data_IF_255255579794
#
_entry.id   IF_255255579794
#
_cell.length_a   1.000
_cell.length_b   1.000
_cell.length_c   1.000
_cell.angle_alpha   90.00
_cell.angle_beta   90.00
_cell.angle_gamma   90.00
#
_symmetry.space_group_name_H-M   'P 1'
#
loop_
_entity.id
_entity.type
_entity.pdbx_description
1 polymer ?
#
# COMPACT_ATOMS: atom_id res chain seq x y z
N UNK A 1 -14.19 0.19 18.78
CA UNK A 1 -13.76 -0.01 17.21
C UNK A 1 -12.64 0.59 17.52
N UNK A 2 -10.96 0.14 16.69
CA UNK A 2 -10.29 0.98 17.08
C UNK A 2 -10.14 1.52 15.91
N UNK A 3 -9.39 2.68 16.14
CA UNK A 3 -9.92 4.11 15.16
C UNK A 3 -8.63 4.45 14.83
N UNK A 4 -8.77 4.44 13.27
CA UNK A 4 -6.89 5.00 12.53
C UNK A 4 -7.15 6.64 12.71
N UNK A 5 -6.27 6.63 14.05
CA UNK A 5 -6.27 7.96 14.02
C UNK A 5 -4.00 8.35 14.35
N UNK A 6 -3.42 9.55 14.01
CA UNK A 6 -1.99 9.43 13.95
C UNK A 6 -1.69 9.52 15.75
N UNK A 7 -2.82 9.67 16.19
CA UNK A 7 -2.38 8.90 18.22
C UNK A 7 -3.57 8.33 18.96
N UNK A 8 -3.54 7.16 18.99
CA UNK A 8 -4.38 6.52 20.21
C UNK A 8 -4.78 7.09 21.49
N UNK A 9 -3.66 8.60 21.51
CA UNK A 9 -3.94 8.65 23.09
C UNK A 9 -4.42 10.27 22.96
N UNK A 10 -4.51 11.26 23.89
CA UNK A 10 -4.78 12.38 23.65
C UNK A 10 -3.40 13.20 23.64
N UNK A 11 -3.43 14.05 23.14
CA UNK A 11 -2.04 15.13 22.98
C UNK A 11 -2.18 16.17 24.08
N UNK A 12 -1.21 16.83 24.74
CA UNK A 12 -1.33 17.65 25.21
C UNK A 12 -0.56 19.34 24.74
N UNK A 13 -1.28 19.89 24.57
CA UNK A 13 -0.45 21.28 23.21
C UNK A 13 -1.04 22.30 24.56
N UNK A 14 -0.24 23.36 24.33
CA UNK A 14 0.22 24.47 25.39
C UNK A 14 0.02 25.72 23.86
N UNK A 15 -1.38 26.62 24.44
CA UNK A 15 -1.40 27.66 22.98
C UNK A 15 -0.67 28.76 23.45
N UNK A 16 -1.00 29.98 22.35
CA UNK A 16 -0.25 31.09 22.69
C UNK A 16 -0.52 32.10 23.51
N UNK A 17 -1.74 31.20 24.09
CA UNK A 17 -1.66 31.98 25.78
C UNK A 17 -1.58 31.58 26.98
N UNK A 18 -0.69 30.41 26.87
CA UNK A 18 -0.38 29.24 28.18
C UNK A 18 -1.15 28.44 28.39
N UNK A 19 -2.41 28.47 27.93
CA UNK A 19 -3.16 27.25 28.01
C UNK A 19 -2.86 25.82 27.82
N UNK A 20 -3.28 25.01 28.78
CA UNK A 20 -2.90 23.47 28.42
C UNK A 20 -4.26 23.31 27.94
N UNK A 21 -3.97 22.80 26.71
CA UNK A 21 -5.14 22.11 26.28
C UNK A 21 -5.17 20.40 25.57
N UNK A 22 -6.28 19.69 25.91
CA UNK A 22 -5.88 18.00 25.67
C UNK A 22 -6.78 18.06 24.47
N UNK A 23 -6.14 17.87 23.46
CA UNK A 23 -6.61 17.81 22.33
C UNK A 23 -6.82 16.04 21.81
N UNK A 24 -7.63 15.58 21.18
CA UNK A 24 -8.00 14.48 21.07
C UNK A 24 -7.98 14.09 19.59
N UNK A 25 -7.52 13.33 18.39
CA UNK A 25 -7.25 13.33 17.07
C UNK A 25 -8.84 12.27 16.42
N UNK A 26 -9.83 13.33 16.94
CA UNK A 26 -11.23 12.88 16.11
C UNK A 26 -11.23 12.57 14.36
N UNK A 27 -10.85 11.31 14.67
CA UNK A 27 -11.03 10.59 13.27
C UNK A 27 -11.85 10.74 12.24
N UNK A 28 -13.07 10.64 12.82
CA UNK A 28 -14.45 10.68 11.93
C UNK A 28 -14.57 12.17 11.45
N UNK A 29 -14.55 11.62 9.56
CA UNK A 29 -14.17 12.53 8.64
C UNK A 29 -13.21 12.56 8.04
N UNK A 30 -11.99 11.68 8.67
CA UNK A 30 -10.62 11.82 8.65
C UNK A 30 -10.62 10.93 6.98
N UNK A 31 -9.55 10.70 6.24
CA UNK A 31 -9.69 10.47 4.87
C UNK A 31 -8.09 9.38 5.26
N UNK A 32 -8.48 8.29 4.71
CA UNK A 32 -7.37 7.43 4.01
C UNK A 32 -6.94 6.87 3.28
N UNK A 33 -5.70 6.63 2.66
CA UNK A 33 -5.39 6.33 1.16
C UNK A 33 -4.55 4.57 1.22
N UNK A 34 -4.94 3.65 0.79
CA UNK A 34 -4.08 2.88 1.11
C UNK A 34 -3.80 2.50 -0.56
N UNK A 35 -2.52 2.15 -0.79
CA UNK A 35 -2.02 1.88 -2.28
C UNK A 35 -1.25 0.48 -1.61
N UNK A 36 -1.96 -0.87 -2.21
CA UNK A 36 -1.27 -1.82 -2.12
C UNK A 36 -0.11 -2.12 -3.15
N UNK A 37 0.95 -2.65 -2.58
CA UNK A 37 1.92 -3.45 -4.14
C UNK A 37 1.85 -4.51 -3.78
N UNK A 38 1.25 -5.64 -4.59
CA UNK A 38 0.90 -6.92 -4.58
C UNK A 38 1.83 -7.68 -5.51
N UNK A 39 2.87 -8.70 -5.12
CA UNK A 39 3.42 -9.97 -5.57
C UNK A 39 2.35 -10.47 -6.83
N UNK A 40 2.63 -10.25 -8.29
CA UNK A 40 1.63 -11.55 -8.87
C UNK A 40 2.63 -12.47 -9.29
N UNK A 41 3.82 -13.35 -9.10
CA UNK A 41 4.33 -14.36 -8.99
C UNK A 41 3.07 -15.47 -9.04
N UNK A 42 3.37 -16.55 -9.80
CA UNK A 42 2.72 -17.90 -9.61
C UNK A 42 2.10 -18.56 -8.34
N UNK A 43 2.82 -18.39 -7.50
CA UNK A 43 2.85 -18.58 -5.83
C UNK A 43 1.56 -17.91 -5.00
N UNK A 44 1.24 -16.56 -5.63
CA UNK A 44 0.19 -15.77 -4.73
C UNK A 44 -1.00 -16.20 -5.17
N UNK A 45 -1.74 -17.12 -5.58
CA UNK A 45 -2.69 -17.53 -5.83
C UNK A 45 -4.10 -17.14 -4.92
N UNK A 46 -3.73 -17.93 -3.74
CA UNK A 46 -5.06 -17.27 -2.47
C UNK A 46 -5.21 -16.22 -2.21
N UNK A 47 -3.86 -15.49 -1.94
CA UNK A 47 -3.70 -14.12 -1.36
C UNK A 47 -3.98 -13.19 -2.28
N UNK A 48 -4.10 -12.83 -4.04
CA UNK A 48 -4.44 -12.58 -4.47
C UNK A 48 -6.34 -12.40 -4.67
N UNK A 49 -6.86 -13.50 -4.13
CA UNK A 49 -7.89 -13.90 -3.94
C UNK A 49 -8.78 -13.22 -2.24
N UNK A 50 -7.82 -13.10 -1.65
CA UNK A 50 -7.80 -12.76 -0.06
C UNK A 50 -7.72 -11.50 -0.45
N UNK A 51 -6.91 -10.53 -0.73
CA UNK A 51 -6.67 -9.18 -0.76
C UNK A 51 -7.76 -8.74 -0.70
N UNK A 52 -8.61 -8.88 -1.82
CA UNK A 52 -10.12 -8.54 -2.22
C UNK A 52 -10.73 -8.42 -1.35
N UNK A 53 -10.94 -10.24 -0.49
CA UNK A 53 -11.38 -10.38 0.91
C UNK A 53 -11.52 -8.77 2.35
N UNK A 54 -9.68 -8.75 2.09
CA UNK A 54 -9.60 -7.34 3.18
C UNK A 54 -9.64 -6.50 3.13
N UNK A 55 -9.88 -5.74 1.68
CA UNK A 55 -10.25 -4.48 1.54
C UNK A 55 -11.83 -4.69 1.27
N UNK A 56 -12.42 -4.84 0.94
CA UNK A 56 -13.95 -4.77 0.17
C UNK A 56 -14.86 -5.99 1.18
N UNK A 57 -14.61 -6.87 1.73
CA UNK A 57 -14.98 -7.62 2.51
C UNK A 57 -15.86 -9.06 1.57
N UNK A 58 -16.52 -10.27 2.31
CA UNK A 58 -16.94 -11.64 1.51
C UNK A 58 -15.84 -12.34 2.31
N UNK A 59 -16.06 -13.40 1.43
CA UNK A 59 -15.49 -14.93 2.22
C UNK A 59 -14.34 -15.03 1.73
N UNK A 60 -13.26 -15.18 2.34
CA UNK A 60 -12.01 -15.94 2.48
C UNK A 60 -11.76 -17.08 1.40
N UNK A 61 -10.68 -17.13 0.64
CA UNK A 61 -10.58 -18.62 -0.20
C UNK A 61 -10.36 -19.44 0.84
N UNK A 62 -9.98 -19.80 2.05
CA UNK A 62 -9.72 -20.81 2.92
C UNK A 62 -11.14 -21.44 3.64
N UNK A 63 -12.35 -20.13 3.57
CA UNK A 63 -13.57 -19.72 4.40
C UNK A 63 -13.37 -18.96 5.44
N UNK A 64 -14.59 -18.82 5.49
CA UNK A 64 -14.70 -17.47 6.56
C UNK A 64 -15.10 -16.05 6.23
N UNK A 65 -15.61 -15.22 7.31
CA UNK A 65 -16.59 -13.90 6.40
C UNK A 65 -15.75 -13.13 7.20
N UNK A 66 -15.34 -12.15 6.15
CA UNK A 66 -14.77 -10.70 6.90
C UNK A 66 -15.96 -9.54 5.93
N UNK A 67 -15.80 -9.02 7.21
CA UNK A 67 -16.38 -7.51 6.61
C UNK A 67 -15.86 -6.71 5.50
N UNK A 68 -14.28 -6.68 5.69
CA UNK A 68 -13.80 -5.60 4.43
C UNK A 68 -13.41 -4.52 5.09
N UNK A 69 -11.95 -4.02 5.22
CA UNK A 69 -11.50 -2.56 6.53
C UNK A 69 -12.24 -1.55 5.18
N UNK A 70 -12.71 -1.64 4.18
CA UNK A 70 -13.03 -0.63 3.38
C UNK A 70 -14.89 0.19 4.26
N UNK A 71 -15.77 -1.26 4.13
CA UNK A 71 -17.06 -1.04 4.83
C UNK A 71 -17.01 -0.96 6.26
N UNK A 72 -16.02 -1.19 7.51
CA UNK A 72 -15.52 -1.21 8.65
C UNK A 72 -14.89 0.37 8.78
N UNK A 73 -14.09 0.99 7.93
CA UNK A 73 -13.82 2.41 8.38
C UNK A 73 -15.20 3.41 7.47
N UNK A 74 -15.70 3.46 6.86
CA UNK A 74 -16.98 3.75 6.50
C UNK A 74 -17.75 4.11 7.63
N UNK A 75 -18.27 2.64 8.39
CA UNK A 75 -18.97 2.86 9.09
C UNK A 75 -18.98 3.48 10.33
N UNK A 76 -17.46 3.80 10.56
CA UNK A 76 -16.65 4.94 11.51
C UNK A 76 -16.54 6.48 10.97
N UNK A 77 -17.26 6.43 9.75
CA UNK A 77 -17.46 7.53 9.37
C UNK A 77 -15.84 8.64 8.83
N UNK A 78 -15.29 7.10 8.55
CA UNK A 78 -13.89 7.97 7.88
C UNK A 78 -14.18 7.59 6.15
N UNK A 79 -13.22 8.60 5.52
CA UNK A 79 -13.13 8.07 4.06
C UNK A 79 -12.26 6.63 3.66
N UNK A 80 -12.38 6.13 3.12
CA UNK A 80 -11.33 5.12 2.97
C UNK A 80 -10.79 5.16 0.86
N UNK A 81 -10.05 5.56 0.65
CA UNK A 81 -8.95 5.69 -0.91
C UNK A 81 -8.34 4.26 -0.75
N UNK A 82 -8.47 3.56 -1.97
CA UNK A 82 -7.85 2.45 -2.12
C UNK A 82 -7.47 1.85 -3.83
N UNK A 83 -5.99 1.67 -3.74
CA UNK A 83 -5.55 1.44 -5.45
C UNK A 83 -5.20 0.20 -4.75
N UNK A 84 -5.27 -0.76 -5.68
CA UNK A 84 -4.55 -1.82 -5.50
C UNK A 84 -3.71 -2.61 -6.92
N UNK A 85 -2.17 -2.61 -6.78
CA UNK A 85 -1.30 -2.73 -7.66
C UNK A 85 -0.38 -3.79 -7.91
N UNK A 86 -0.80 -4.78 -9.05
CA UNK A 86 -0.31 -5.53 -8.47
C UNK A 86 1.25 -5.64 -10.24
N UNK A 87 2.40 -5.78 -8.92
CA UNK A 87 3.98 -5.74 -9.92
C UNK A 87 3.49 -6.33 -11.18
N UNK A 88 4.59 -5.33 -12.45
CA UNK A 88 4.64 -5.98 -13.46
C UNK A 88 3.47 -5.81 -14.83
N UNK A 89 3.24 -6.12 -15.97
CA UNK A 89 2.64 -5.86 -16.76
C UNK A 89 1.27 -6.71 -17.15
N UNK A 90 0.77 -7.71 -16.01
CA UNK A 90 -0.25 -8.80 -16.33
C UNK A 90 -0.68 -8.14 -14.81
N UNK A 91 -1.79 -8.80 -14.83
CA UNK A 91 -2.86 -9.14 -13.91
C UNK A 91 -3.11 -10.72 -13.60
N UNK A 92 -3.19 -11.42 -12.16
CA UNK A 92 -3.75 -12.71 -12.16
C UNK A 92 -5.09 -12.95 -12.61
N UNK A 93 -5.16 -14.10 -12.91
CA UNK A 93 -6.91 -14.29 -13.40
C UNK A 93 -7.48 -13.78 -12.22
N UNK A 94 -7.37 -14.19 -10.41
CA UNK A 94 -7.68 -13.84 -9.44
C UNK A 94 -8.33 -12.12 -8.98
N UNK A 95 -7.89 -11.46 -9.78
CA UNK A 95 -7.92 -10.33 -10.05
C UNK A 95 -9.26 -9.92 -10.60
N UNK A 96 -9.84 -10.31 -11.49
CA UNK A 96 -11.08 -10.57 -11.88
C UNK A 96 -12.25 -11.54 -11.22
N UNK A 97 -12.09 -11.94 -10.39
CA UNK A 97 -13.04 -13.00 -9.89
C UNK A 97 -13.22 -12.62 -8.49
N UNK A 98 -14.52 -13.69 -8.20
CA UNK A 98 -14.63 -13.82 -6.28
C UNK A 98 -15.13 -12.47 -5.99
N UNK A 99 -14.13 -11.68 -4.72
CA UNK A 99 -14.42 -10.78 -3.96
C UNK A 99 -13.98 -9.24 -4.95
N UNK A 100 -13.00 -10.21 -6.01
CA UNK A 100 -12.34 -8.76 -7.08
C UNK A 100 -13.12 -8.77 -7.95
N UNK A 101 -14.07 -9.27 -8.24
CA UNK A 101 -15.04 -9.49 -9.47
C UNK A 101 -15.81 -7.74 -9.92
N UNK A 102 -15.27 -7.35 -11.19
CA UNK A 102 -15.48 -5.78 -11.58
C UNK A 102 -14.43 -4.26 -10.68
N UNK A 103 -13.55 -4.82 -10.47
CA UNK A 103 -12.36 -3.56 -9.17
C UNK A 103 -11.58 -4.00 -10.36
N UNK A 104 -11.02 -4.77 -11.39
CA UNK A 104 -9.81 -4.58 -12.18
C UNK A 104 -10.32 -3.72 -13.49
N UNK A 105 -9.41 -2.67 -13.17
CA UNK A 105 -9.40 -1.68 -14.29
C UNK A 105 -8.75 -1.77 -15.25
N UNK A 106 -7.38 -3.05 -15.45
CA UNK A 106 -6.25 -3.30 -17.08
C UNK A 106 -5.74 -2.24 -17.05
N UNK A 107 -5.18 -1.57 -16.19
CA UNK A 107 -4.98 0.12 -16.63
C UNK A 107 -3.39 0.29 -15.73
N UNK A 108 -3.05 1.24 -16.04
CA UNK A 108 -1.45 1.17 -14.93
C UNK A 108 -2.41 2.32 -13.74
N UNK A 109 -1.08 3.57 -13.46
CA UNK A 109 -1.71 4.23 -12.40
C UNK A 109 -2.09 5.14 -13.02
N UNK A 110 -3.23 6.01 -11.92
CA UNK A 110 -4.11 7.18 -12.55
C UNK A 110 -3.30 8.15 -12.66
N UNK A 111 -3.68 9.04 -13.74
CA UNK A 111 -3.30 10.57 -13.82
C UNK A 111 -3.89 11.69 -12.72
N UNK A 112 -5.07 11.35 -11.49
CA UNK A 112 -5.45 12.25 -10.94
C UNK A 112 -5.43 11.60 -9.77
N UNK A 113 -5.54 12.39 -8.53
CA UNK A 113 -5.65 11.54 -6.89
C UNK A 113 -6.98 11.50 -6.90
N UNK A 114 -7.38 10.19 -6.23
CA UNK A 114 -8.89 9.96 -5.79
C UNK A 114 -9.34 11.16 -5.25
N UNK A 115 -10.83 10.84 -4.73
CA UNK A 115 -11.42 11.72 -4.41
C UNK A 115 -11.61 13.42 -5.39
N UNK A 116 -11.73 13.02 -6.45
CA UNK A 116 -11.99 14.59 -7.30
C UNK A 116 -13.49 14.65 -7.62
N UNK A 117 -14.51 13.29 -7.17
CA UNK A 117 -15.92 14.07 -7.04
C UNK A 117 -16.56 12.95 -6.25
N UNK A 118 -17.91 13.59 -5.64
CA UNK A 118 -18.95 12.13 -4.52
C UNK A 118 -18.77 10.85 -4.79
N UNK A 119 -18.07 9.94 -4.64
CA UNK A 119 -17.57 8.81 -4.86
C UNK A 119 -16.37 7.86 -5.56
N UNK A 120 -15.50 8.82 -6.09
CA UNK A 120 -14.46 8.44 -6.24
C UNK A 120 -13.22 8.14 -4.86
N UNK A 121 -13.86 7.23 -4.59
CA UNK A 121 -13.37 6.36 -3.55
C UNK A 121 -11.89 5.17 -3.51
N UNK A 122 -12.09 4.78 -5.31
CA UNK A 122 -11.84 3.65 -5.42
C UNK A 122 -10.90 3.72 -6.84
N UNK A 123 -9.75 3.70 -6.92
CA UNK A 123 -8.47 3.37 -7.65
C UNK A 123 -8.58 2.23 -8.32
N UNK A 124 -9.40 0.96 -8.01
CA UNK A 124 -9.16 -0.29 -8.44
C UNK A 124 -8.59 -0.94 -8.47
N UNK A 125 -8.27 -2.02 -8.88
CA UNK A 125 -6.85 -2.57 -9.81
C UNK A 125 -6.40 -2.84 -10.69
N UNK A 126 -4.74 -2.42 -10.36
CA UNK A 126 -4.14 -1.67 -11.50
C UNK A 126 -2.82 -2.23 -11.90
N UNK A 127 -2.25 -2.51 -12.93
CA UNK A 127 -0.67 -2.82 -12.86
C UNK A 127 0.27 -1.59 -12.78
N UNK A 128 1.44 -2.32 -12.16
CA UNK A 128 2.55 -1.30 -12.14
C UNK A 128 3.42 -2.19 -12.90
N UNK A 129 3.39 -1.66 -13.83
CA UNK A 129 4.75 -2.06 -14.46
C UNK A 129 6.27 -1.33 -14.69
N UNK A 130 6.17 -0.47 -13.64
CA UNK A 130 7.92 0.13 -13.04
C UNK A 130 7.99 0.58 -11.53
N UNK A 131 8.70 0.35 -10.82
CA UNK A 131 9.14 0.84 -9.24
C UNK A 131 10.75 1.18 -9.68
N UNK A 132 10.87 1.23 -8.44
CA UNK A 132 12.27 2.26 -8.44
C UNK A 132 12.84 1.67 -7.58
N UNK A 133 14.31 1.25 -7.78
CA UNK A 133 15.56 0.64 -7.23
C UNK A 133 17.15 1.71 -7.74
N UNK A 134 17.53 2.10 -6.52
CA UNK A 134 18.48 2.41 -6.82
C UNK A 134 18.66 4.16 -7.57
N UNK A 135 18.01 4.51 -7.07
CA UNK A 135 16.95 5.77 -8.02
C UNK A 135 16.63 5.84 -9.21
N UNK A 136 16.38 4.43 -10.32
CA UNK A 136 15.92 4.71 -11.12
C UNK A 136 14.76 3.91 -11.06
N UNK A 137 14.06 4.19 -12.52
CA UNK A 137 13.17 3.23 -12.82
C UNK A 137 13.77 1.35 -13.22
N UNK A 138 13.02 0.89 -12.05
CA UNK A 138 13.27 -0.76 -12.28
C UNK A 138 11.97 -1.16 -12.72
N UNK A 139 12.14 -2.34 -13.45
CA UNK A 139 10.93 -3.07 -14.06
C UNK A 139 11.35 -4.79 -14.10
N UNK A 140 11.16 -5.30 -13.37
CA UNK A 140 11.64 -6.52 -12.42
C UNK A 140 11.11 -7.66 -13.67
N UNK A 141 11.50 -9.20 -14.11
CA UNK A 141 10.19 -9.90 -14.85
C UNK A 141 9.66 -11.03 -14.10
N UNK A 142 10.12 -11.09 -12.23
CA UNK A 142 9.20 -12.17 -11.34
C UNK A 142 7.90 -11.06 -11.22
N UNK A 143 7.82 -10.05 -10.94
CA UNK A 143 6.16 -9.59 -10.51
C UNK A 143 6.41 -9.51 -8.88
N UNK A 144 7.57 -9.66 -8.06
CA UNK A 144 7.88 -9.78 -6.84
C UNK A 144 8.50 -8.62 -5.93
N UNK A 145 8.88 -7.59 -6.59
CA UNK A 145 9.81 -6.50 -6.73
C UNK A 145 9.03 -5.35 -5.10
N UNK A 146 8.79 -5.94 -3.78
CA UNK A 146 7.52 -5.42 -3.68
C UNK A 146 8.36 -4.15 -2.25
N UNK A 147 9.92 -4.81 -2.29
CA UNK A 147 10.70 -3.24 -1.85
C UNK A 147 10.27 -2.43 -2.82
N UNK A 148 10.89 -2.50 -4.00
CA UNK A 148 11.30 -1.10 -5.18
C UNK A 148 9.65 -0.66 -5.48
N UNK A 149 8.46 -1.48 -5.17
CA UNK A 149 7.51 -0.81 -5.17
C UNK A 149 6.98 -0.09 -4.50
N UNK A 150 7.44 -0.60 -3.25
CA UNK A 150 7.10 0.43 -2.22
C UNK A 150 7.84 1.80 -2.01
N UNK A 151 9.11 1.76 -2.47
CA UNK A 151 10.23 2.61 -2.50
C UNK A 151 9.40 3.66 -3.23
N UNK A 152 8.40 3.48 -4.86
CA UNK A 152 7.92 4.03 -5.67
C UNK A 152 6.98 4.56 -5.11
N UNK A 153 5.97 3.82 -4.22
CA UNK A 153 4.97 4.83 -3.69
C UNK A 153 4.80 5.57 -3.09
N UNK A 154 6.34 5.77 -2.19
CA UNK A 154 6.77 6.63 -1.50
C UNK A 154 7.33 8.30 -1.74
N UNK A 155 7.87 7.51 -2.98
CA UNK A 155 8.94 8.48 -3.89
C UNK A 155 7.82 9.60 -4.89
N UNK A 156 6.35 8.80 -4.69
CA UNK A 156 5.47 9.13 -5.82
C UNK A 156 4.74 10.24 -5.09
N UNK A 157 4.69 10.47 -3.47
CA UNK A 157 4.17 11.74 -2.69
C UNK A 157 5.40 12.67 -2.51
N UNK A 158 6.65 12.26 -2.47
CA UNK A 158 7.86 13.29 -1.68
C UNK A 158 9.01 12.28 -2.58
N UNK A 159 9.59 12.71 -3.47
CA UNK A 159 10.85 12.56 -4.01
C UNK A 159 12.17 12.96 -3.37
N UNK A 160 13.14 12.08 -3.84
CA UNK A 160 14.64 12.55 -3.12
C UNK A 160 15.37 13.84 -3.27
N UNK A 161 14.75 14.74 -3.98
CA UNK A 161 14.86 16.17 -4.29
C UNK A 161 13.97 16.90 -3.05
N UNK A 162 12.82 16.56 -2.16
CA UNK A 162 11.90 17.23 -1.61
C UNK A 162 10.83 17.71 -2.38
N UNK A 163 10.29 17.48 -3.53
CA UNK A 163 9.30 17.65 -4.29
C UNK A 163 7.82 17.05 -3.68
N UNK A 164 6.93 17.70 -3.35
CA UNK A 164 5.62 17.18 -3.51
C UNK A 164 4.44 17.98 -4.18
N UNK A 165 4.03 17.01 -5.12
CA UNK A 165 3.70 15.75 -5.32
C UNK A 165 5.44 15.39 -5.53
N UNK A 166 5.82 14.14 -5.44
CA UNK A 166 7.29 13.67 -6.05
C UNK A 166 6.99 13.35 -7.27
N UNK A 167 8.08 13.28 -7.94
CA UNK A 167 8.33 12.91 -9.51
C UNK A 167 9.80 12.07 -9.49
N UNK A 168 9.05 10.39 -9.08
CA UNK A 168 10.23 9.34 -9.29
C UNK A 168 10.69 9.26 -10.62
N UNK A 169 11.22 8.50 -10.73
CA UNK A 169 11.81 8.26 -12.31
C UNK A 169 11.26 7.56 -13.27
N UNK A 170 9.86 7.06 -12.38
CA UNK A 170 8.65 6.59 -13.75
C UNK A 170 7.71 7.49 -14.08
N UNK A 171 7.35 7.36 -15.36
CA UNK A 171 5.99 8.71 -15.68
C UNK A 171 4.95 7.98 -15.40
N UNK A 172 4.62 6.81 -14.49
CA UNK A 172 3.44 6.20 -14.13
C UNK A 172 3.14 6.44 -12.73
N UNK A 173 3.67 7.65 -12.39
CA UNK A 173 3.54 7.85 -10.20
C UNK A 173 2.20 7.34 -9.26
N UNK A 174 2.43 7.17 -8.39
CA UNK A 174 0.75 7.15 -7.34
C UNK A 174 0.65 8.55 -7.71
N UNK A 175 -0.60 9.34 -7.71
CA UNK A 175 -1.18 10.27 -7.72
C UNK A 175 -2.33 10.12 -6.11
N UNK A 176 -1.01 10.32 -5.00
CA UNK A 176 -2.02 10.68 -3.53
C UNK A 176 -3.06 11.60 -3.52
N UNK A 177 -3.91 11.35 -2.89
CA UNK A 177 -4.63 12.55 -2.24
C UNK A 177 -4.05 12.96 -1.07
N UNK A 178 -3.78 14.72 -1.23
CA UNK A 178 -3.24 15.19 -0.22
C UNK A 178 -3.99 15.82 1.08
N UNK A 179 -4.90 15.42 0.98
CA UNK A 179 -5.95 15.59 2.48
C UNK A 179 -6.02 14.23 3.15
N UNK A 180 -5.26 13.02 2.26
CA UNK A 180 -5.71 11.77 3.42
C UNK A 180 -4.06 10.98 3.91
N UNK A 181 -3.96 10.64 4.83
CA UNK A 181 -3.22 9.62 5.67
C UNK A 181 -3.03 8.59 4.64
N UNK A 182 -1.71 8.65 4.10
CA UNK A 182 -1.20 7.65 3.48
C UNK A 182 -0.36 6.28 3.87
N UNK A 183 -1.11 5.31 3.09
CA UNK A 183 -0.16 4.35 3.96
C UNK A 183 -0.25 3.15 2.50
N UNK A 184 0.96 2.79 2.35
CA UNK A 184 1.63 1.42 1.44
C UNK A 184 1.71 0.24 2.34
N UNK A 185 1.30 -0.98 1.36
CA UNK A 185 0.78 -2.18 2.38
C UNK A 185 1.75 -2.99 1.02
N UNK A 186 2.89 -3.14 0.99
CA UNK A 186 3.37 -4.46 0.34
C UNK A 186 3.07 -5.56 0.91
N UNK A 187 2.79 -6.49 -0.73
CA UNK A 187 1.85 -7.93 0.01
C UNK A 187 2.85 -8.62 -1.20
N UNK A 188 3.70 -10.01 -0.34
CA UNK A 188 4.60 -11.11 -1.09
C UNK A 188 4.42 -12.52 -0.33
N UNK A 189 5.01 -13.57 -0.67
CA UNK A 189 5.64 -14.89 -0.29
C UNK A 189 6.97 -14.53 -0.50
N UNK A 190 7.35 -14.06 -1.03
CA UNK A 190 9.01 -13.52 -1.76
C UNK A 190 9.42 -12.38 -1.24
N UNK A 191 10.96 -12.60 -1.42
CA UNK A 191 11.83 -11.59 -1.18
C UNK A 191 11.77 -10.16 -2.16
N UNK A 192 11.94 -9.28 -1.01
CA UNK A 192 11.70 -7.84 -1.29
C UNK A 192 12.03 -7.30 -3.14
N UNK A 193 13.67 -8.13 -3.63
CA UNK A 193 13.84 -7.67 -4.69
C UNK A 193 14.10 -8.96 -5.54
N UNK A 194 13.85 -8.93 -6.59
CA UNK A 194 13.10 -10.11 -7.80
C UNK A 194 12.72 -11.48 -6.51
N UNK A 195 12.31 -11.83 -5.92
CA UNK A 195 11.88 -12.63 -5.18
C UNK A 195 13.28 -13.23 -4.51
N UNK A 196 13.14 -14.98 -4.32
CA UNK A 196 13.66 -15.74 -4.21
C UNK A 196 15.05 -15.86 -4.92
N UNK A 197 16.45 -16.36 -4.45
CA UNK A 197 16.45 -16.78 -2.96
C UNK A 197 16.18 -15.50 -2.10
N UNK A 198 15.54 -15.52 -1.19
CA UNK A 198 15.27 -13.89 -0.31
C UNK A 198 16.92 -14.17 0.68
N UNK A 199 16.76 -13.06 1.54
CA UNK A 199 18.05 -12.35 2.47
C UNK A 199 19.28 -11.84 1.45
N UNK A 200 19.02 -11.69 -0.17
CA UNK A 200 20.43 -11.13 -0.54
C UNK A 200 20.57 -9.50 -0.21
N UNK A 201 21.99 -9.00 -0.74
CA UNK A 201 22.04 -7.49 -0.23
C UNK A 201 21.75 -6.86 -0.62
N UNK A 202 20.93 -7.05 -1.88
CA UNK A 202 20.03 -6.05 -3.09
C UNK A 202 18.71 -6.35 -2.11
N UNK A 203 18.25 -7.30 -1.69
CA UNK A 203 16.94 -7.32 -0.79
C UNK A 203 17.13 -5.94 0.43
N UNK A 204 18.27 -6.02 0.80
CA UNK A 204 18.60 -5.04 2.89
C UNK A 204 18.48 -3.76 1.58
N UNK A 205 18.71 -3.66 0.45
CA UNK A 205 19.15 -2.65 -0.17
C UNK A 205 17.73 -1.86 -0.55
N UNK A 206 16.87 -2.91 -1.16
CA UNK A 206 15.57 -2.57 -1.24
C UNK A 206 14.67 -1.84 -0.01
N UNK A 207 14.70 -2.33 1.16
CA UNK A 207 13.88 -2.66 2.27
C UNK A 207 14.61 -0.95 2.36
N UNK A 208 15.75 -0.85 2.94
CA UNK A 208 16.59 0.68 3.51
C UNK A 208 15.77 1.64 2.34
N UNK A 209 15.54 1.71 0.87
CA UNK A 209 15.28 2.91 0.23
C UNK A 209 13.85 2.82 0.35
N UNK A 210 13.38 1.86 0.44
CA UNK A 210 11.61 1.79 0.70
C UNK A 210 11.51 2.81 1.83
N UNK A 211 11.99 2.47 3.28
CA UNK A 211 12.05 2.49 4.23
C UNK A 211 12.29 4.17 4.82
N UNK A 212 13.61 4.63 4.29
CA UNK A 212 14.15 6.10 4.41
C UNK A 212 13.23 7.02 3.20
N UNK A 213 12.71 6.71 2.48
CA UNK A 213 11.79 7.37 1.77
C UNK A 213 10.54 7.51 2.01
N UNK A 214 9.77 6.42 2.63
CA UNK A 214 8.70 7.02 3.17
C UNK A 214 8.43 7.06 4.46
N UNK A 215 9.84 7.07 5.16
CA UNK A 215 9.40 8.27 6.56
C UNK A 215 9.87 9.47 5.75
N UNK A 216 10.61 10.34 5.16
CA UNK A 216 10.92 11.20 4.58
C UNK A 216 9.68 12.25 3.85
N UNK A 217 9.18 11.14 2.99
CA UNK A 217 7.80 11.33 2.77
C UNK A 217 6.50 11.52 3.77
N UNK A 218 6.61 10.78 4.84
CA UNK A 218 4.95 10.83 5.82
C UNK A 218 4.36 10.06 4.79
N UNK A 219 5.03 8.48 4.38
CA UNK A 219 3.82 7.62 4.02
C UNK A 219 3.89 6.40 5.07
N UNK A 220 2.80 5.87 5.21
CA UNK A 220 3.38 4.60 6.11
C UNK A 220 3.40 3.02 5.74
N UNK A 221 4.48 2.76 5.87
CA UNK A 221 4.48 1.18 5.28
C UNK A 221 3.58 0.37 6.01
N UNK A 222 3.00 -0.93 5.85
CA UNK A 222 2.64 -1.54 6.28
C UNK A 222 2.94 -3.10 5.69
N UNK A 223 3.65 -3.82 6.03
CA UNK A 223 3.67 -5.15 5.44
C UNK A 223 2.99 -6.22 5.65
N UNK A 224 2.54 -7.27 4.82
CA UNK A 224 1.49 -8.36 5.22
C UNK A 224 2.79 -9.23 4.05
N UNK A 225 2.35 -10.33 4.65
CA UNK A 225 3.17 -11.58 3.66
C UNK A 225 2.47 -12.74 3.90
N UNK A 226 2.59 -13.50 2.81
CA UNK A 226 2.21 -14.48 2.50
C UNK A 226 2.99 -16.01 3.35
N UNK A 227 2.18 -16.97 3.20
CA UNK A 227 2.63 -18.59 3.59
C UNK A 227 3.75 -18.80 2.16
N UNK A 228 5.02 -18.24 2.08
CA UNK A 228 6.01 -18.88 1.46
C UNK A 228 6.79 -20.07 1.85
N UNK A 229 6.89 -20.90 0.36
CA UNK A 229 7.56 -22.09 0.03
C UNK A 229 8.66 -22.47 0.70
N UNK A 230 9.01 -23.05 1.45
CA UNK A 230 9.85 -23.35 2.59
C UNK A 230 10.09 -22.95 3.79
N UNK A 231 9.28 -21.69 4.45
CA UNK A 231 8.93 -21.28 5.57
C UNK A 231 9.10 -19.68 5.37
N UNK A 232 8.23 -19.50 5.77
CA UNK A 232 7.74 -17.46 5.81
C UNK A 232 8.98 -16.52 6.97
N UNK A 233 9.86 -17.58 7.96
CA UNK A 233 10.73 -16.97 8.66
C UNK A 233 11.29 -15.50 8.23
N UNK A 234 12.14 -15.53 6.96
CA UNK A 234 12.59 -14.79 6.36
C UNK A 234 11.81 -14.08 5.21
N UNK A 235 11.00 -14.03 4.58
CA UNK A 235 10.08 -13.00 4.64
C UNK A 235 9.66 -12.40 5.55
N UNK A 236 9.07 -13.08 6.68
CA UNK A 236 8.44 -12.19 8.00
C UNK A 236 9.45 -11.48 8.27
N UNK A 237 10.91 -12.17 8.26
CA UNK A 237 11.83 -11.06 8.42
C UNK A 237 11.64 -9.78 8.56
N UNK A 238 12.04 -9.82 6.63
CA UNK A 238 11.94 -8.57 5.80
C UNK A 238 10.75 -7.43 5.98
N UNK A 239 9.39 -7.99 6.23
CA UNK A 239 8.42 -6.94 6.55
C UNK A 239 8.62 -6.49 8.11
N UNK A 240 9.39 -6.83 8.86
CA UNK A 240 9.82 -6.92 9.79
C UNK A 240 10.90 -5.39 10.72
N UNK A 241 11.76 -5.48 8.94
CA UNK A 241 13.19 -4.58 9.00
C UNK A 241 12.30 -3.29 8.24
#
# INVERSE_FOLDING_TARGET
TPIIGHKGHPDVVVDANDYVQIAWDDTRGGKVELAFIVDTSGSMYSEWADICTVVYGGNFASGGYFQGIKPMLETANMTVYETIYGLGNSLPGAASSGNCAGKNQNAGPRNTPLGQFPGDNSGGIRKLPGTIYNGNTYSGYSGEDWGPGSNWACLSWKDASGYVPGNPPTQDDHRWNPNATKIVIPVSDEGPKDGDPSQQADDLTAIEEAHDNCLTAGVIPVGLYGQGYGGAGNIQSHFMD
#
